data_IF_530374968672
#
_entry.id   IF_530374968672
#
_cell.length_a   1.000
_cell.length_b   1.000
_cell.length_c   1.000
_cell.angle_alpha   90.00
_cell.angle_beta   90.00
_cell.angle_gamma   90.00
#
_symmetry.space_group_name_H-M   'P 1'
#
loop_
_entity.id
_entity.type
_entity.pdbx_description
1 polymer ?
#
# COMPACT_ATOMS: atom_id res chain seq x y z
N UNK A 1 -23.71 78.49 39.12
CA UNK A 1 -23.44 77.61 38.14
C UNK A 1 -22.42 76.45 38.42
N UNK A 2 -23.22 75.22 39.00
CA UNK A 2 -22.22 73.92 38.79
C UNK A 2 -23.50 73.04 39.01
N UNK A 3 -24.00 72.41 38.27
CA UNK A 3 -25.14 71.27 37.97
C UNK A 3 -25.69 71.52 36.67
N UNK A 4 -24.87 71.05 35.73
CA UNK A 4 -25.83 70.57 34.06
C UNK A 4 -24.50 70.49 33.65
N UNK A 5 -23.10 69.91 34.46
CA UNK A 5 -22.73 68.93 33.31
C UNK A 5 -22.51 67.30 33.56
N UNK A 6 -22.81 66.50 35.02
CA UNK A 6 -22.89 65.41 35.41
C UNK A 6 -23.79 64.59 34.65
N UNK A 7 -24.82 65.16 34.02
CA UNK A 7 -26.06 64.41 34.01
C UNK A 7 -26.03 63.66 32.46
N UNK A 8 -24.87 64.36 31.90
CA UNK A 8 -24.73 64.18 29.98
C UNK A 8 -23.88 62.70 29.70
N UNK A 9 -22.93 62.71 30.60
CA UNK A 9 -21.76 61.70 30.77
C UNK A 9 -22.10 59.86 31.44
N UNK A 10 -23.47 60.18 32.17
CA UNK A 10 -24.26 58.47 32.83
C UNK A 10 -24.64 57.55 31.62
N UNK A 11 -25.68 58.65 30.75
CA UNK A 11 -26.00 58.01 29.54
C UNK A 11 -25.35 57.73 28.42
N UNK A 12 -24.53 58.12 28.40
CA UNK A 12 -23.73 57.59 27.73
C UNK A 12 -22.70 56.79 28.23
N UNK A 13 -22.21 56.04 28.94
CA UNK A 13 -21.85 54.95 29.08
C UNK A 13 -22.72 53.83 29.61
N UNK A 14 -24.03 53.97 29.60
CA UNK A 14 -24.66 52.88 29.91
C UNK A 14 -24.50 52.10 28.05
N UNK A 15 -24.63 52.69 27.15
CA UNK A 15 -24.99 52.03 25.58
C UNK A 15 -23.77 51.66 25.37
N UNK A 16 -22.73 52.09 25.35
CA UNK A 16 -21.51 51.36 25.00
C UNK A 16 -21.28 49.83 25.67
N UNK A 17 -21.94 49.61 27.08
CA UNK A 17 -21.04 49.04 27.81
C UNK A 17 -22.21 47.71 27.15
N UNK A 18 -23.58 47.95 26.59
CA UNK A 18 -24.69 46.82 26.54
C UNK A 18 -24.34 46.22 24.72
N UNK A 19 -24.14 47.39 24.23
CA UNK A 19 -23.31 47.27 22.52
C UNK A 19 -22.67 46.09 22.85
N UNK A 20 -21.54 47.02 23.32
CA UNK A 20 -19.67 46.24 23.37
C UNK A 20 -20.52 44.39 24.08
N UNK A 21 -21.16 44.10 25.12
CA UNK A 21 -21.92 42.95 25.17
C UNK A 21 -22.61 42.35 24.00
N UNK A 22 -23.22 42.80 23.80
CA UNK A 22 -23.67 42.05 22.06
C UNK A 22 -22.78 41.58 20.65
N UNK A 23 -21.62 43.18 20.63
CA UNK A 23 -20.59 42.40 20.38
C UNK A 23 -19.82 41.12 20.29
N UNK A 24 -19.72 41.00 21.75
CA UNK A 24 -18.88 39.94 22.69
C UNK A 24 -19.41 38.29 22.52
N UNK A 25 -20.94 38.82 22.59
CA UNK A 25 -21.66 37.42 22.22
C UNK A 25 -21.86 37.02 20.42
N UNK A 26 -21.87 38.13 19.57
CA UNK A 26 -21.82 38.28 18.04
C UNK A 26 -20.59 37.52 17.80
N UNK A 27 -19.02 37.76 18.48
CA UNK A 27 -17.98 37.38 18.53
C UNK A 27 -17.73 36.19 18.48
N UNK A 28 -18.08 35.62 19.73
CA UNK A 28 -18.36 34.26 20.23
C UNK A 28 -18.93 33.00 19.52
N UNK A 29 -20.60 33.64 19.28
CA UNK A 29 -21.22 32.81 18.47
C UNK A 29 -20.23 32.69 16.80
N UNK A 30 -19.80 33.66 16.24
CA UNK A 30 -19.04 33.42 15.13
C UNK A 30 -17.85 32.61 15.22
N UNK A 31 -16.85 32.38 16.05
CA UNK A 31 -16.32 31.68 16.20
C UNK A 31 -16.66 30.20 16.49
N UNK A 32 -17.62 30.07 17.33
CA UNK A 32 -18.26 28.61 17.65
C UNK A 32 -19.02 28.48 16.23
N UNK A 33 -19.41 28.99 15.44
CA UNK A 33 -19.86 28.64 14.06
C UNK A 33 -18.55 28.19 13.24
N UNK A 34 -17.42 29.13 12.78
CA UNK A 34 -16.40 28.85 12.19
C UNK A 34 -15.04 27.71 12.48
N UNK A 35 -15.56 27.36 13.79
CA UNK A 35 -14.79 26.10 14.50
C UNK A 35 -15.57 24.79 14.05
N UNK A 36 -16.79 24.80 14.45
CA UNK A 36 -17.97 23.91 13.75
C UNK A 36 -17.84 23.44 12.24
N UNK A 37 -17.58 24.72 11.66
CA UNK A 37 -17.35 24.07 9.95
C UNK A 37 -15.69 23.96 9.44
N UNK A 38 -15.02 24.05 10.47
CA UNK A 38 -13.70 23.76 10.60
C UNK A 38 -13.73 22.27 11.04
N UNK A 39 -14.32 21.96 11.80
CA UNK A 39 -14.90 20.34 12.70
C UNK A 39 -15.02 19.53 11.50
N UNK A 40 -16.40 20.51 10.72
CA UNK A 40 -17.03 19.48 9.46
C UNK A 40 -16.02 19.67 7.79
N UNK A 41 -15.42 20.42 7.70
CA UNK A 41 -14.68 20.13 6.84
C UNK A 41 -13.59 19.52 7.37
N UNK A 42 -12.95 19.49 8.55
CA UNK A 42 -11.88 18.24 8.43
C UNK A 42 -12.81 16.98 8.39
N UNK A 43 -13.67 16.43 9.21
CA UNK A 43 -14.30 14.97 9.05
C UNK A 43 -14.61 14.97 8.16
N UNK A 44 -15.11 15.70 7.33
CA UNK A 44 -15.61 15.45 5.42
C UNK A 44 -14.61 15.40 4.32
N UNK A 45 -13.17 16.21 4.70
CA UNK A 45 -12.29 16.09 3.72
C UNK A 45 -11.20 14.37 4.00
N UNK A 46 -11.83 14.14 5.47
CA UNK A 46 -10.69 12.64 6.06
C UNK A 46 -11.21 11.35 4.81
N UNK A 47 -11.36 11.32 3.20
CA UNK A 47 -11.35 10.33 2.19
C UNK A 47 -9.90 9.84 2.30
N UNK A 48 -8.93 10.66 3.47
CA UNK A 48 -7.98 9.51 3.18
C UNK A 48 -7.30 9.02 4.92
N UNK A 49 -7.97 8.53 5.55
CA UNK A 49 -7.60 8.27 6.62
C UNK A 49 -6.31 6.59 6.11
N UNK A 50 -5.92 6.74 6.72
CA UNK A 50 -4.81 5.50 6.36
C UNK A 50 -5.00 4.80 7.85
N UNK A 51 -6.00 3.72 7.68
CA UNK A 51 -5.96 2.92 8.69
C UNK A 51 -5.24 1.40 8.73
N UNK A 52 -3.87 1.61 10.38
CA UNK A 52 -3.25 0.72 9.93
C UNK A 52 -3.50 -0.68 10.43
N UNK A 53 -3.45 -1.05 9.78
CA UNK A 53 -3.60 -2.90 9.79
C UNK A 53 -3.00 -3.46 10.76
N UNK A 54 -1.51 -3.44 10.61
CA UNK A 54 -1.11 -3.94 11.72
C UNK A 54 0.33 -3.26 12.32
N UNK A 55 0.83 -2.85 13.50
CA UNK A 55 1.52 -2.08 13.88
C UNK A 55 3.31 -3.36 13.28
N UNK A 56 4.17 -2.00 13.86
CA UNK A 56 5.73 -2.61 13.19
C UNK A 56 6.40 -3.68 13.85
N UNK A 57 5.74 -3.52 15.59
CA UNK A 57 6.48 -4.27 16.35
C UNK A 57 5.29 -5.64 16.80
N UNK A 58 4.02 -5.48 15.97
CA UNK A 58 2.73 -6.76 16.33
C UNK A 58 3.68 -8.00 15.64
N UNK A 59 3.38 -9.42 15.94
CA UNK A 59 3.77 -10.21 14.71
C UNK A 59 2.12 -10.79 14.70
N UNK A 60 2.40 -11.53 13.25
CA UNK A 60 1.21 -11.87 12.94
C UNK A 60 1.23 -12.80 12.22
N UNK A 61 1.37 -14.21 13.03
CA UNK A 61 1.80 -15.40 12.29
C UNK A 61 1.08 -16.34 13.99
N UNK A 62 0.95 -17.76 13.64
CA UNK A 62 0.92 -18.65 12.56
C UNK A 62 -0.07 -18.73 11.12
N UNK A 63 -0.86 -17.80 11.75
CA UNK A 63 -2.06 -17.67 11.06
C UNK A 63 -2.13 -16.20 10.55
N UNK A 64 -3.22 -16.26 9.26
CA UNK A 64 -2.79 -14.56 8.70
C UNK A 64 -4.10 -14.13 9.33
N UNK A 65 -3.80 -12.63 9.48
CA UNK A 65 -5.20 -11.87 10.36
C UNK A 65 -5.93 -11.36 9.25
N UNK A 66 -7.10 -11.55 8.54
CA UNK A 66 -8.46 -11.12 7.62
C UNK A 66 -8.62 -10.59 7.70
N UNK A 67 -9.17 -9.45 7.46
CA UNK A 67 -9.60 -7.78 7.27
C UNK A 67 -10.62 -7.79 5.62
N UNK A 68 -11.89 -7.88 6.67
CA UNK A 68 -13.34 -8.00 5.48
C UNK A 68 -13.25 -6.61 5.21
N UNK A 69 -13.16 -6.60 3.29
CA UNK A 69 -13.29 -4.94 2.34
C UNK A 69 -14.41 -5.38 1.72
N UNK A 70 -15.08 -3.93 1.43
CA UNK A 70 -15.85 -4.01 0.56
C UNK A 70 -15.50 -4.53 -1.05
N UNK A 71 -16.28 -5.67 -1.68
CA UNK A 71 -16.02 -6.27 -3.11
C UNK A 71 -16.61 -4.93 -3.56
N UNK A 72 -15.39 -5.51 -4.84
CA UNK A 72 -15.41 -3.80 -6.12
C UNK A 72 -16.83 -4.69 -7.20
N UNK A 73 -17.22 -3.64 -7.69
CA UNK A 73 -17.86 -4.11 -8.50
C UNK A 73 -18.03 -5.04 -9.67
N UNK A 74 -16.75 -5.47 -10.50
CA UNK A 74 -15.97 -6.08 -10.94
C UNK A 74 -16.39 -7.95 -10.06
N UNK A 75 -15.80 -7.79 -8.80
CA UNK A 75 -16.38 -8.71 -8.54
C UNK A 75 -17.81 -9.20 -8.49
N UNK A 76 -18.70 -8.14 -8.25
CA UNK A 76 -19.98 -8.59 -8.21
C UNK A 76 -20.85 -8.58 -9.48
N UNK A 77 -20.55 -8.36 -10.88
CA UNK A 77 -20.58 -8.18 -12.23
C UNK A 77 -20.50 -9.00 -12.71
N UNK A 78 -19.37 -9.92 -12.79
CA UNK A 78 -18.23 -10.81 -13.22
C UNK A 78 -18.95 -12.29 -12.93
N UNK A 79 -18.83 -13.18 -14.24
CA UNK A 79 -19.12 -14.95 -14.03
C UNK A 79 -18.14 -15.11 -12.93
N UNK A 80 -18.73 -16.05 -11.38
CA UNK A 80 -17.61 -16.86 -10.61
C UNK A 80 -17.30 -18.16 -11.23
N UNK A 81 -16.50 -18.54 -10.66
CA UNK A 81 -15.98 -19.77 -11.91
C UNK A 81 -15.23 -20.19 -10.02
N UNK A 82 -16.44 -21.75 -9.94
CA UNK A 82 -15.93 -22.19 -8.44
C UNK A 82 -14.88 -23.10 -8.19
N UNK A 83 -14.12 -22.43 -7.16
CA UNK A 83 -12.93 -23.42 -7.12
C UNK A 83 -11.98 -21.80 -7.44
N UNK A 84 -11.83 -20.89 -8.54
CA UNK A 84 -11.12 -19.83 -8.68
C UNK A 84 -11.05 -18.80 -8.58
N UNK A 85 -12.80 -18.23 -7.88
CA UNK A 85 -13.02 -17.16 -7.25
C UNK A 85 -13.52 -16.88 -6.02
N UNK A 86 -12.46 -15.78 -5.17
CA UNK A 86 -12.03 -15.72 -3.99
C UNK A 86 -13.95 -16.06 -3.59
N UNK A 87 -13.99 -16.70 -2.17
CA UNK A 87 -15.27 -16.73 -1.13
C UNK A 87 -15.78 -15.36 -0.70
N UNK A 88 -14.67 -14.86 -0.28
CA UNK A 88 -15.03 -13.62 0.49
C UNK A 88 -13.98 -12.82 -0.10
N UNK A 89 -14.46 -11.13 0.04
CA UNK A 89 -13.59 -10.54 -0.20
C UNK A 89 -12.82 -10.02 1.56
N UNK A 90 -11.58 -10.01 1.02
CA UNK A 90 -10.39 -9.20 2.02
C UNK A 90 -9.19 -9.18 2.05
N UNK A 91 -8.49 -8.56 2.84
CA UNK A 91 -7.36 -8.21 3.00
C UNK A 91 -6.77 -8.94 4.31
N UNK A 92 -5.20 -10.02 3.76
CA UNK A 92 -4.95 -10.94 4.60
C UNK A 92 -3.22 -10.82 4.93
N UNK A 93 -2.94 -10.29 6.55
CA UNK A 93 -1.41 -10.33 6.53
C UNK A 93 -1.23 -11.38 7.54
N UNK A 94 0.18 -11.89 7.12
CA UNK A 94 0.78 -12.90 7.66
C UNK A 94 2.17 -12.47 7.84
N UNK A 95 3.10 -12.88 9.24
CA UNK A 95 4.67 -12.76 8.77
C UNK A 95 5.73 -14.13 8.90
N UNK A 96 4.64 -14.96 8.69
CA UNK A 96 5.61 -16.37 8.83
C UNK A 96 6.08 -16.92 7.52
N UNK A 97 5.70 -16.15 6.26
CA UNK A 97 5.19 -16.63 4.90
C UNK A 97 6.98 -16.83 4.52
N UNK A 98 7.57 -16.03 5.02
CA UNK A 98 9.26 -16.16 4.43
C UNK A 98 10.00 -15.74 5.98
N UNK A 99 10.90 -16.67 6.61
CA UNK A 99 11.52 -16.53 7.21
C UNK A 99 12.67 -16.11 7.12
N UNK A 100 13.38 -15.20 7.78
CA UNK A 100 14.33 -14.01 8.61
C UNK A 100 15.78 -14.73 7.52
N UNK A 101 16.10 -15.90 7.40
CA UNK A 101 17.22 -16.45 6.63
C UNK A 101 17.07 -16.58 5.47
N UNK A 102 15.50 -16.77 4.76
CA UNK A 102 14.95 -16.92 3.51
C UNK A 102 15.17 -15.49 2.93
N UNK A 103 14.44 -14.44 3.60
CA UNK A 103 14.49 -13.33 3.47
C UNK A 103 15.79 -12.53 3.22
N UNK A 104 16.76 -13.30 3.98
CA UNK A 104 18.51 -12.72 3.73
C UNK A 104 18.77 -13.02 2.53
N UNK A 105 18.83 -14.52 2.11
CA UNK A 105 18.69 -15.14 0.33
C UNK A 105 18.19 -14.20 -0.26
N UNK A 106 17.07 -14.11 -0.20
CA UNK A 106 16.18 -13.30 -1.37
C UNK A 106 16.57 -11.74 -1.42
N UNK A 107 17.09 -11.53 -0.29
CA UNK A 107 18.00 -9.87 -0.33
C UNK A 107 18.96 -9.93 -1.30
N UNK A 108 20.28 -10.99 -0.98
CA UNK A 108 21.32 -11.13 -1.31
C UNK A 108 20.99 -10.90 -3.11
N UNK A 109 20.29 -12.13 -3.58
CA UNK A 109 19.71 -12.00 -5.10
C UNK A 109 19.08 -10.38 -5.20
N UNK A 110 18.60 -9.79 -4.76
CA UNK A 110 18.05 -8.34 -4.74
C UNK A 110 19.20 -7.68 -4.81
N UNK A 111 20.15 -7.86 -4.84
CA UNK A 111 21.76 -6.86 -4.32
C UNK A 111 22.83 -7.84 -5.22
N UNK A 112 22.16 -8.41 -5.83
CA UNK A 112 23.32 -9.21 -7.08
C UNK A 112 24.00 -8.31 -8.07
N UNK A 113 25.14 -8.87 -8.02
CA UNK A 113 25.95 -7.70 -9.07
C UNK A 113 25.37 -6.80 -10.53
N UNK A 114 24.00 -7.87 -10.85
CA UNK A 114 23.02 -7.54 -11.91
C UNK A 114 22.34 -6.62 -11.61
N UNK A 115 21.92 -5.76 -10.39
CA UNK A 115 20.86 -4.50 -9.96
C UNK A 115 22.21 -4.12 -9.93
N UNK A 116 23.35 -3.61 -9.53
CA UNK A 116 24.61 -2.75 -9.73
C UNK A 116 24.89 -2.20 -10.90
N UNK A 117 24.71 -2.89 -11.67
CA UNK A 117 24.69 -2.51 -13.45
C UNK A 117 23.33 -1.52 -13.90
N UNK A 118 22.12 -1.61 -13.12
CA UNK A 118 21.21 -1.19 -12.96
C UNK A 118 21.56 0.54 -12.29
N UNK A 119 21.61 1.53 -13.38
CA UNK A 119 22.19 2.95 -12.46
C UNK A 119 21.31 3.22 -11.71
N UNK A 120 21.48 4.17 -10.99
CA UNK A 120 20.49 4.43 -9.69
C UNK A 120 19.41 4.93 -10.01
N UNK A 121 18.51 4.43 -10.51
CA UNK A 121 17.08 4.52 -10.41
C UNK A 121 16.22 4.51 -9.07
N UNK A 122 15.20 5.37 -8.95
CA UNK A 122 14.40 4.77 -7.47
C UNK A 122 13.80 3.33 -7.31
N UNK A 123 13.68 2.71 -8.12
CA UNK A 123 13.06 1.31 -8.44
C UNK A 123 13.78 0.19 -9.43
N UNK A 124 14.24 -0.62 -9.31
CA UNK A 124 14.69 -1.65 -10.49
C UNK A 124 14.00 -3.18 -10.52
N UNK A 125 13.70 -3.66 -11.54
CA UNK A 125 12.51 -5.22 -11.04
C UNK A 125 13.35 -5.72 -11.83
N UNK A 126 13.58 -7.57 -11.07
CA UNK A 126 13.71 -8.42 -12.03
C UNK A 126 12.58 -9.47 -11.83
N UNK A 127 11.92 -9.82 -13.09
CA UNK A 127 11.30 -10.99 -13.11
C UNK A 127 12.31 -12.33 -13.37
N UNK A 128 12.13 -13.29 -12.07
CA UNK A 128 13.12 -14.70 -12.55
C UNK A 128 12.34 -16.14 -12.95
N UNK A 129 11.10 -15.51 -13.21
CA UNK A 129 10.82 -16.57 -14.17
C UNK A 129 10.99 -16.10 -15.82
N UNK A 130 10.37 -14.93 -16.12
CA UNK A 130 11.02 -14.37 -17.25
C UNK A 130 12.54 -14.39 -18.02
N UNK A 131 13.31 -13.82 -16.62
CA UNK A 131 14.35 -13.55 -16.98
C UNK A 131 14.60 -12.27 -17.32
N UNK A 132 13.69 -11.15 -16.93
CA UNK A 132 13.70 -9.84 -17.23
C UNK A 132 13.82 -8.54 -16.13
N UNK A 133 14.99 -8.25 -16.72
CA UNK A 133 15.46 -7.44 -15.47
C UNK A 133 15.37 -5.37 -15.87
N UNK A 134 14.88 -4.70 -15.48
CA UNK A 134 15.20 -3.48 -15.69
C UNK A 134 16.55 -2.68 -15.73
N UNK A 135 17.37 -2.35 -16.93
CA UNK A 135 18.30 -1.84 -16.56
C UNK A 135 18.15 -0.46 -16.83
N UNK A 136 18.19 0.90 -16.31
CA UNK A 136 18.12 2.07 -16.61
C UNK A 136 16.60 1.99 -17.46
N UNK A 137 16.47 2.52 -18.60
CA UNK A 137 15.05 2.92 -19.15
C UNK A 137 14.80 1.58 -20.03
N UNK A 138 15.22 0.16 -20.18
CA UNK A 138 15.31 -1.16 -20.98
C UNK A 138 15.19 -2.25 -20.14
N UNK A 139 14.73 -2.94 -20.21
CA UNK A 139 14.67 -4.31 -19.89
C UNK A 139 15.71 -5.29 -20.41
N UNK A 140 16.43 -5.79 -19.99
CA UNK A 140 17.42 -6.68 -20.29
C UNK A 140 17.01 -8.55 -20.67
N UNK A 141 17.05 -9.55 -20.69
CA UNK A 141 17.08 -10.88 -20.23
C UNK A 141 18.27 -11.64 -19.24
N UNK A 142 18.23 -11.23 -18.58
CA UNK A 142 19.38 -12.14 -17.61
C UNK A 142 20.13 -13.35 -18.13
N UNK A 143 19.31 -14.31 -18.48
CA UNK A 143 19.47 -15.88 -19.12
C UNK A 143 20.58 -15.80 -20.59
N UNK A 144 20.36 -14.56 -21.06
CA UNK A 144 21.20 -14.23 -22.46
C UNK A 144 22.10 -13.34 -22.14
N UNK A 145 22.06 -12.37 -21.23
CA UNK A 145 23.14 -11.57 -20.88
C UNK A 145 24.35 -12.30 -20.03
N UNK A 146 23.69 -13.46 -18.66
CA UNK A 146 24.58 -13.80 -18.28
C UNK A 146 25.39 -14.93 -18.71
N UNK A 147 25.08 -15.67 -19.54
CA UNK A 147 24.92 -16.83 -20.13
C UNK A 147 25.38 -17.97 -18.94
N UNK A 148 26.32 -18.68 -19.59
CA UNK A 148 26.98 -19.27 -18.53
C UNK A 148 27.11 -19.36 -16.88
N UNK A 149 27.45 -18.18 -16.94
CA UNK A 149 28.12 -17.12 -15.85
C UNK A 149 26.65 -16.92 -14.88
N UNK A 150 25.61 -17.03 -15.19
CA UNK A 150 24.22 -17.28 -14.10
C UNK A 150 24.00 -17.94 -12.99
N UNK A 151 25.21 -19.01 -12.92
CA UNK A 151 25.17 -19.78 -11.92
C UNK A 151 26.17 -19.03 -10.95
N UNK A 152 26.67 -17.78 -11.18
CA UNK A 152 27.80 -17.48 -10.25
C UNK A 152 26.85 -15.87 -9.90
N UNK A 153 25.57 -15.66 -10.06
CA UNK A 153 24.82 -14.98 -9.70
C UNK A 153 23.54 -15.48 -9.29
N UNK A 154 23.01 -16.69 -9.72
CA UNK A 154 21.65 -17.29 -8.94
C UNK A 154 22.07 -18.89 -8.92
N UNK A 155 22.37 -19.42 -7.60
CA UNK A 155 22.84 -20.79 -7.40
C UNK A 155 20.76 -21.68 -7.38
N UNK A 156 20.82 -23.03 -7.74
CA UNK A 156 20.38 -23.67 -7.61
C UNK A 156 19.63 -23.82 -6.74
N UNK A 157 19.57 -23.46 -5.47
CA UNK A 157 19.29 -23.67 -4.28
C UNK A 157 18.31 -22.07 -3.90
N UNK A 158 18.90 -21.13 -4.75
CA UNK A 158 17.95 -19.83 -5.00
C UNK A 158 16.56 -19.70 -5.69
N UNK A 159 16.94 -20.64 -6.94
CA UNK A 159 15.52 -20.93 -7.72
C UNK A 159 14.48 -22.28 -6.68
N UNK A 160 15.06 -23.14 -5.99
CA UNK A 160 14.40 -23.88 -5.47
C UNK A 160 13.70 -23.12 -3.94
N UNK A 161 14.34 -22.06 -3.41
CA UNK A 161 13.80 -21.26 -2.70
C UNK A 161 12.69 -20.28 -3.13
N UNK A 162 12.82 -19.51 -4.14
CA UNK A 162 12.33 -19.27 -4.74
C UNK A 162 11.09 -19.42 -4.99
N UNK A 163 11.25 -20.96 -5.72
CA UNK A 163 9.84 -21.99 -6.31
C UNK A 163 9.16 -22.38 -4.76
N UNK A 164 9.68 -22.53 -3.78
CA UNK A 164 9.25 -23.13 -2.41
C UNK A 164 7.95 -21.66 -2.02
N UNK A 165 8.87 -20.45 -1.85
CA UNK A 165 8.18 -19.69 -1.45
C UNK A 165 6.66 -18.84 -2.19
N UNK A 166 6.73 -19.42 -3.67
CA UNK A 166 5.63 -19.03 -4.52
C UNK A 166 4.72 -20.15 -4.14
N UNK A 167 4.67 -21.61 -4.15
CA UNK A 167 4.11 -22.65 -3.60
C UNK A 167 3.59 -22.25 -2.43
N UNK A 168 4.40 -21.73 -1.66
CA UNK A 168 3.56 -21.14 -0.37
C UNK A 168 2.94 -20.52 0.21
N UNK A 169 3.06 -19.47 -0.62
CA UNK A 169 2.01 -18.30 -0.51
C UNK A 169 0.80 -18.76 -1.51
N UNK A 170 0.67 -19.40 -2.52
CA UNK A 170 -0.24 -20.20 -3.04
C UNK A 170 -1.46 -21.08 -2.08
N UNK A 171 -0.49 -21.68 -1.44
CA UNK A 171 -1.32 -22.48 -0.26
C UNK A 171 -1.74 -21.42 0.84
N UNK A 172 -1.07 -20.32 1.09
CA UNK A 172 -1.90 -19.80 2.37
C UNK A 172 -3.25 -18.49 1.79
N UNK A 173 -2.75 -18.54 0.07
CA UNK A 173 -3.93 -17.71 -0.27
C UNK A 173 -5.24 -18.66 -0.54
N UNK A 174 -4.75 -19.68 -0.67
CA UNK A 174 -6.30 -20.58 -1.20
C UNK A 174 -7.01 -21.08 -0.27
N UNK A 175 -6.16 -21.04 1.11
CA UNK A 175 -6.72 -21.84 2.60
C UNK A 175 -7.11 -20.21 2.97
N UNK A 176 -6.62 -19.42 2.93
CA UNK A 176 -7.79 -18.15 3.22
C UNK A 176 -8.78 -17.49 2.73
N UNK A 177 -8.59 -17.97 1.47
CA UNK A 177 -9.75 -16.91 0.33
C UNK A 177 -11.09 -18.30 -0.01
N UNK A 178 -10.32 -19.51 0.24
CA UNK A 178 -11.38 -20.43 0.33
C UNK A 178 -10.86 -20.94 -1.71
N UNK A 179 -9.93 -21.38 -2.17
CA UNK A 179 -9.77 -21.47 -3.71
C UNK A 179 -9.09 -22.46 -3.56
N UNK A 180 -9.93 -23.42 -4.62
CA UNK A 180 -8.76 -24.46 -4.99
C UNK A 180 -7.50 -24.36 -5.54
N UNK A 181 -6.55 -25.06 -4.66
CA UNK A 181 -5.33 -24.65 -5.11
C UNK A 181 -4.93 -25.51 -6.41
N UNK A 182 -5.69 -26.50 -6.82
CA UNK A 182 -5.10 -27.04 -8.35
C UNK A 182 -5.69 -26.54 -10.00
N UNK A 183 -6.71 -25.46 -8.87
CA UNK A 183 -6.96 -24.50 -10.34
C UNK A 183 -6.75 -23.05 -10.24
N UNK A 184 -5.43 -22.77 -9.78
CA UNK A 184 -4.87 -21.60 -9.53
C UNK A 184 -3.37 -21.74 -10.56
N UNK A 185 -3.91 -20.58 -11.05
CA UNK A 185 -2.24 -20.46 -12.05
C UNK A 185 -1.33 -19.15 -11.84
N UNK A 186 0.14 -18.85 -11.82
CA UNK A 186 0.66 -17.87 -11.61
C UNK A 186 0.36 -17.20 -12.98
N UNK A 187 0.13 -15.99 -12.41
CA UNK A 187 -0.37 -14.77 -13.61
C UNK A 187 0.80 -13.75 -13.58
N UNK A 188 1.33 -13.29 -14.46
CA UNK A 188 2.15 -12.62 -14.46
C UNK A 188 2.05 -10.75 -14.26
N UNK A 189 3.07 -10.37 -13.78
CA UNK A 189 4.09 -10.31 -13.53
C UNK A 189 4.47 -10.49 -11.97
N UNK A 190 5.16 -12.00 -11.66
CA UNK A 190 5.71 -11.92 -10.26
C UNK A 190 7.52 -11.36 -10.88
N UNK A 191 7.84 -10.32 -9.94
CA UNK A 191 9.08 -9.93 -9.91
C UNK A 191 9.26 -9.12 -8.57
N UNK A 192 10.92 -9.12 -8.23
CA UNK A 192 11.36 -8.65 -7.24
C UNK A 192 11.50 -6.96 -7.53
N UNK A 193 11.40 -6.11 -6.78
CA UNK A 193 11.35 -4.88 -7.12
C UNK A 193 12.43 -4.19 -6.06
N UNK A 194 13.55 -3.34 -6.19
CA UNK A 194 14.67 -2.68 -5.40
C UNK A 194 13.86 -1.50 -5.04
N UNK A 195 13.77 -0.71 -3.85
CA UNK A 195 13.63 0.51 -4.16
C UNK A 195 14.94 1.22 -3.26
N UNK A 196 15.08 2.48 -3.50
CA UNK A 196 16.13 3.14 -2.74
C UNK A 196 15.54 4.33 -2.34
N UNK A 197 16.53 5.46 -2.06
CA UNK A 197 15.96 6.92 -1.46
C UNK A 197 16.24 7.78 -2.63
N UNK A 198 16.63 7.95 -3.53
CA UNK A 198 17.02 8.57 -4.77
C UNK A 198 15.43 9.09 -5.36
N UNK A 199 15.44 9.96 -5.57
CA UNK A 199 14.39 11.16 -6.47
C UNK A 199 14.34 10.07 -7.36
N UNK A 200 12.68 9.77 -7.86
CA UNK A 200 12.42 9.55 -9.32
C UNK A 200 12.61 10.44 -10.14
N UNK A 201 13.37 10.69 -11.25
CA UNK A 201 14.08 11.64 -12.40
C UNK A 201 12.62 10.92 -13.87
N UNK A 202 11.84 10.38 -13.89
CA UNK A 202 11.13 9.89 -14.71
C UNK A 202 9.82 9.47 -13.84
N UNK A 203 8.41 9.14 -14.41
CA UNK A 203 7.12 8.65 -14.09
C UNK A 203 7.32 6.62 -14.20
N UNK A 204 7.84 6.25 -14.76
CA UNK A 204 8.86 4.75 -14.05
C UNK A 204 9.66 4.38 -13.04
N UNK A 205 10.19 5.89 -12.93
CA UNK A 205 11.20 5.82 -11.68
C UNK A 205 10.35 5.78 -10.06
N UNK A 206 9.12 7.07 -10.70
CA UNK A 206 8.19 6.75 -9.43
C UNK A 206 7.65 5.12 -9.06
N UNK A 207 8.20 4.79 -7.77
CA UNK A 207 7.63 3.47 -7.59
C UNK A 207 6.04 3.13 -7.26
N UNK A 208 5.43 4.00 -6.93
CA UNK A 208 4.14 3.88 -6.94
C UNK A 208 2.95 4.98 -7.86
N UNK A 209 2.04 4.61 -8.01
CA UNK A 209 0.85 5.46 -7.94
C UNK A 209 -0.52 4.46 -7.90
N UNK A 210 -1.40 5.21 -7.47
CA UNK A 210 -2.79 4.42 -6.95
C UNK A 210 -3.09 3.90 -8.45
N UNK A 211 -3.16 2.72 -8.48
CA UNK A 211 -3.71 1.50 -9.63
C UNK A 211 -4.53 0.80 -9.44
N UNK A 212 -5.10 0.21 -10.44
CA UNK A 212 -5.66 -1.51 -10.08
C UNK A 212 -4.91 -2.33 -11.10
N UNK A 213 -4.37 -3.52 -10.62
CA UNK A 213 -4.21 -3.90 -11.40
C UNK A 213 -4.53 -5.10 -12.51
N UNK A 214 -5.18 -4.91 -13.01
CA UNK A 214 -5.76 -5.44 -14.28
C UNK A 214 -5.59 -5.28 -15.53
N UNK A 215 -5.50 -6.52 -16.04
CA UNK A 215 -4.89 -6.58 -17.20
C UNK A 215 -5.88 -6.00 -18.68
N UNK A 216 -5.58 -4.67 -18.93
CA UNK A 216 -6.36 -4.12 -20.30
C UNK A 216 -6.23 -5.17 -21.30
N UNK A 217 -5.87 -6.28 -21.21
CA UNK A 217 -6.49 -7.45 -22.36
C UNK A 217 -7.82 -8.28 -21.53
N UNK A 218 -8.38 -8.49 -22.00
CA UNK A 218 -9.49 -9.43 -22.08
C UNK A 218 -9.44 -10.85 -21.42
N UNK A 219 -8.35 -10.82 -21.62
CA UNK A 219 -8.17 -12.69 -21.83
C UNK A 219 -7.69 -13.44 -20.21
N UNK A 220 -7.15 -12.59 -19.38
CA UNK A 220 -6.34 -12.54 -17.50
C UNK A 220 -7.17 -12.14 -16.92
N UNK A 221 -7.59 -12.58 -16.22
CA UNK A 221 -8.33 -12.39 -14.90
C UNK A 221 -7.61 -12.15 -13.56
N UNK A 222 -7.16 -11.56 -12.76
CA UNK A 222 -6.18 -11.37 -11.64
C UNK A 222 -7.69 -11.64 -10.39
N UNK A 223 -7.45 -12.71 -9.49
CA UNK A 223 -8.48 -12.69 -8.43
C UNK A 223 -7.75 -12.25 -7.29
N UNK A 224 -6.35 -12.60 -7.54
CA UNK A 224 -5.44 -12.56 -5.81
C UNK A 224 -4.58 -12.06 -6.35
N UNK A 225 -4.11 -10.86 -5.35
CA UNK A 225 -2.53 -10.35 -5.77
C UNK A 225 -2.00 -10.48 -4.19
N UNK A 226 -0.54 -10.74 -4.43
CA UNK A 226 0.04 -10.41 -2.78
C UNK A 226 1.18 -9.72 -3.05
N UNK A 227 1.62 -9.19 -2.12
CA UNK A 227 2.83 -8.58 -1.65
C UNK A 227 4.09 -9.10 -0.59
N UNK A 228 5.16 -9.04 -0.77
CA UNK A 228 5.61 -9.92 0.36
C UNK A 228 6.99 -8.39 0.50
N UNK A 229 7.18 -8.07 1.95
CA UNK A 229 7.93 -7.16 1.66
C UNK A 229 9.35 -7.80 2.99
N UNK A 230 10.68 -7.89 2.15
CA UNK A 230 11.85 -8.19 3.13
C UNK A 230 12.28 -6.77 3.36
N UNK A 231 12.55 -6.83 4.65
CA UNK A 231 13.20 -5.74 5.47
C UNK A 231 14.27 -6.03 6.70
N UNK A 232 15.48 -5.63 6.73
CA UNK A 232 16.46 -6.39 8.04
C UNK A 232 15.59 -6.64 9.28
N UNK A 233 14.43 -5.90 9.50
CA UNK A 233 14.43 -5.84 10.81
C UNK A 233 12.82 -6.16 10.68
N UNK A 234 11.75 -6.47 9.59
CA UNK A 234 10.82 -7.08 9.11
C UNK A 234 10.65 -7.54 8.16
N UNK A 235 9.42 -9.14 8.22
CA UNK A 235 9.49 -9.44 6.89
C UNK A 235 7.70 -9.81 7.02
N UNK A 236 6.93 -9.55 6.17
CA UNK A 236 5.95 -9.27 6.23
C UNK A 236 5.13 -9.14 5.07
N UNK A 237 3.86 -10.31 4.54
CA UNK A 237 3.55 -10.42 3.79
C UNK A 237 2.00 -10.04 3.74
N UNK A 238 1.07 -9.61 1.98
CA UNK A 238 -0.15 -9.02 2.66
C UNK A 238 -0.46 -9.74 1.08
N UNK A 239 -1.96 -10.19 1.26
CA UNK A 239 -2.62 -10.67 0.31
C UNK A 239 -4.08 -9.69 0.16
N UNK A 240 -4.43 -9.49 -0.99
CA UNK A 240 -5.84 -9.21 -0.99
C UNK A 240 -6.80 -10.30 -1.86
N UNK A 241 -7.61 -10.48 -1.93
CA UNK A 241 -8.60 -11.68 -2.55
C UNK A 241 -9.46 -10.89 -2.70
N UNK A 242 -9.52 -9.86 -3.70
CA UNK A 242 -9.64 -9.32 -5.27
C UNK A 242 -8.90 -8.63 -6.07
N UNK A 243 -9.32 -8.28 -7.36
CA UNK A 243 -8.77 -7.82 -8.37
C UNK A 243 -8.48 -6.10 -8.25
N UNK A 244 -8.30 -5.97 -7.27
CA UNK A 244 -7.64 -4.33 -6.95
C UNK A 244 -6.76 -4.42 -5.75
N UNK A 245 -5.69 -4.56 -5.97
CA UNK A 245 -4.48 -3.45 -4.90
C UNK A 245 -4.93 -2.00 -4.61
N UNK A 246 -5.88 -1.64 -3.56
CA UNK A 246 -5.73 -0.29 -3.51
C UNK A 246 -4.48 -0.29 -2.28
N UNK A 247 -3.38 0.49 -2.68
CA UNK A 247 -2.27 1.15 -2.67
C UNK A 247 -1.42 0.45 -0.95
N UNK A 248 -0.71 -0.09 -1.62
CA UNK A 248 0.61 -0.78 -0.48
C UNK A 248 1.00 0.57 0.04
N UNK A 249 1.56 1.77 -0.45
CA UNK A 249 2.07 2.83 0.40
C UNK A 249 0.98 3.30 1.60
N UNK A 250 -0.57 2.92 1.79
CA UNK A 250 -1.32 2.89 2.91
C UNK A 250 -0.98 1.60 3.40
N UNK A 251 0.03 0.76 3.42
CA UNK A 251 1.35 -0.02 4.44
C UNK A 251 2.00 0.89 5.10
N UNK A 252 1.63 1.84 5.85
CA UNK A 252 2.68 2.28 7.21
C UNK A 252 2.15 0.89 8.00
N UNK A 253 3.04 -0.24 7.55
CA UNK A 253 3.98 -1.37 8.51
C UNK A 253 5.53 -0.34 8.19
#
# INVERSE_FOLDING_TARGET
>A
MSNMSEIGDALRQGSSWRSSRWLGALLLVAVNVCLGATWLYVTTSDSDITETLVGQGEIVSPEPRVFTVKCSEDYENYKRYAGCTPQKCGRAIIDSLVTRDEAHVLRRESNAPCFCFSQPLQASILDLHSGALSMGKQFVNIYRYFGDQISNVFTAEDFKLYRHIILYSFAVIAETFGLDPTLMYLTKPTFFSRINSTAAKTQHDEYWHPHIDKVKKKKEEKNTISLCRLNENDVRSVFDGQSKLTDPGRLSL
#
